data_IF_843210685884
#
_entry.id   IF_843210685884
#
_cell.length_a   1.000
_cell.length_b   1.000
_cell.length_c   1.000
_cell.angle_alpha   90.00
_cell.angle_beta   90.00
_cell.angle_gamma   90.00
#
_symmetry.space_group_name_H-M   'P 1'
#
loop_
_entity.id
_entity.type
_entity.pdbx_description
1 polymer ?
#
# COMPACT_ATOMS: atom_id res chain seq x y z
N UNK A 1 9.54 8.27 2.92
CA UNK A 1 10.35 9.61 1.76
C UNK A 1 9.28 8.53 0.80
N UNK A 2 8.60 9.20 -0.47
CA UNK A 2 8.08 8.88 -1.74
C UNK A 2 8.49 9.84 -2.94
N UNK A 3 8.71 9.37 -3.90
CA UNK A 3 8.75 10.23 -5.13
C UNK A 3 7.34 10.09 -5.86
N UNK A 4 7.00 10.95 -6.51
CA UNK A 4 6.61 11.36 -7.87
C UNK A 4 6.85 11.89 -9.20
N UNK A 5 7.54 10.73 -10.15
CA UNK A 5 8.39 11.43 -11.63
C UNK A 5 7.37 11.43 -12.41
N UNK A 6 8.20 12.52 -13.20
CA UNK A 6 8.10 12.57 -14.16
C UNK A 6 8.80 12.30 -15.60
N UNK A 7 8.35 12.14 -16.94
CA UNK A 7 8.92 11.50 -17.84
C UNK A 7 8.63 12.16 -19.31
N UNK A 8 9.34 12.29 -20.12
CA UNK A 8 9.08 13.01 -21.66
C UNK A 8 9.42 11.60 -22.60
N UNK A 9 8.20 11.72 -23.88
CA UNK A 9 8.29 10.96 -24.62
C UNK A 9 9.83 11.75 -25.66
N UNK A 10 9.50 10.81 -27.30
CA UNK A 10 10.13 11.78 -27.96
C UNK A 10 11.77 11.71 -27.96
N UNK A 11 12.65 10.94 -27.27
CA UNK A 11 13.91 11.63 -27.52
C UNK A 11 14.34 10.66 -26.02
N UNK A 12 15.70 9.77 -25.95
CA UNK A 12 16.53 9.79 -25.90
C UNK A 12 17.56 10.27 -25.05
N UNK A 13 17.62 11.60 -25.32
CA UNK A 13 18.63 13.25 -25.02
C UNK A 13 17.98 13.80 -23.67
N UNK A 14 18.34 13.55 -22.44
CA UNK A 14 18.13 14.45 -21.69
C UNK A 14 18.18 15.87 -21.94
N UNK A 15 17.01 16.71 -21.34
CA UNK A 15 17.01 18.07 -21.56
C UNK A 15 16.81 18.96 -20.24
N UNK A 16 17.29 20.25 -20.82
CA UNK A 16 17.38 21.24 -19.75
C UNK A 16 15.88 21.98 -19.52
N UNK A 17 14.87 21.24 -18.65
CA UNK A 17 13.31 21.82 -19.05
C UNK A 17 12.94 21.28 -17.39
N UNK A 18 11.77 22.17 -17.47
CA UNK A 18 11.01 21.88 -16.17
C UNK A 18 9.79 22.34 -16.55
N UNK A 19 8.93 21.47 -15.24
CA UNK A 19 7.35 21.53 -15.45
C UNK A 19 6.69 21.89 -14.39
N UNK A 20 5.73 22.80 -14.49
CA UNK A 20 5.60 23.27 -12.90
C UNK A 20 3.88 22.80 -12.99
N UNK A 21 4.09 22.34 -11.60
CA UNK A 21 2.60 21.11 -11.14
C UNK A 21 2.11 21.83 -10.02
N UNK A 22 0.65 21.49 -10.30
CA UNK A 22 -0.45 21.98 -8.34
C UNK A 22 -1.20 20.87 -8.50
N UNK A 23 -1.53 21.33 -7.13
CA UNK A 23 -2.62 19.88 -6.92
C UNK A 23 -3.69 20.62 -6.95
N UNK A 24 -4.66 19.50 -7.47
CA UNK A 24 -6.04 19.46 -8.05
C UNK A 24 -6.99 18.56 -7.50
N UNK A 25 -7.13 18.90 -6.33
CA UNK A 25 -8.19 18.09 -5.58
C UNK A 25 -9.54 17.53 -6.66
N UNK A 26 -9.75 18.54 -7.08
CA UNK A 26 -11.21 18.56 -7.90
C UNK A 26 -11.24 16.91 -8.85
N UNK A 27 -9.63 16.72 -9.33
CA UNK A 27 -9.52 15.37 -9.75
C UNK A 27 -10.14 14.25 -9.37
N UNK A 28 -10.17 14.31 -8.24
CA UNK A 28 -11.05 13.10 -7.15
C UNK A 28 -12.31 12.97 -7.23
N UNK A 29 -13.04 14.37 -7.26
CA UNK A 29 -14.90 14.19 -7.40
C UNK A 29 -15.17 12.87 -8.36
N UNK A 30 -16.28 12.41 -7.80
CA UNK A 30 -17.18 11.57 -8.47
C UNK A 30 -16.58 10.04 -8.66
N UNK A 31 -14.92 10.34 -8.26
CA UNK A 31 -14.43 9.02 -8.35
C UNK A 31 -14.61 8.45 -7.41
N UNK A 32 -14.58 6.83 -7.74
CA UNK A 32 -14.63 5.43 -7.60
C UNK A 32 -13.15 4.43 -7.70
N UNK A 33 -12.26 3.69 -6.93
CA UNK A 33 -11.73 2.72 -7.44
C UNK A 33 -12.66 1.24 -8.07
N UNK A 34 -12.05 0.36 -8.50
CA UNK A 34 -12.65 -0.32 -9.10
C UNK A 34 -13.26 -1.26 -8.10
N UNK A 35 -13.40 -1.28 -6.73
CA UNK A 35 -13.73 -2.15 -5.60
C UNK A 35 -14.74 -1.34 -5.37
N UNK A 36 -15.06 -0.25 -5.77
CA UNK A 36 -16.39 0.98 -5.55
C UNK A 36 -15.70 1.56 -4.58
N UNK A 37 -14.62 1.97 -3.97
CA UNK A 37 -14.39 2.48 -2.52
C UNK A 37 -14.00 4.35 -3.22
N UNK A 38 -14.39 4.99 -2.43
CA UNK A 38 -14.37 6.50 -3.09
C UNK A 38 -12.98 6.66 -3.18
N UNK A 39 -12.79 7.60 -4.18
CA UNK A 39 -11.21 8.30 -4.16
C UNK A 39 -11.14 9.35 -3.84
N UNK A 40 -10.74 9.57 -2.33
CA UNK A 40 -10.48 10.85 -1.89
C UNK A 40 -9.23 11.54 -2.02
N UNK A 41 -9.27 13.00 -2.30
CA UNK A 41 -8.16 13.76 -2.34
C UNK A 41 -7.45 13.95 -0.86
N UNK A 42 -5.81 13.36 -1.31
CA UNK A 42 -4.73 13.21 0.34
C UNK A 42 -5.70 14.87 1.00
N UNK A 43 -5.71 14.64 2.16
CA UNK A 43 -6.03 15.61 3.31
C UNK A 43 -4.29 16.69 3.01
N UNK A 44 -4.17 17.90 3.54
CA UNK A 44 -3.27 18.64 2.90
C UNK A 44 -2.08 18.74 3.94
N UNK A 45 -2.79 18.68 5.21
CA UNK A 45 -2.11 17.90 6.48
C UNK A 45 -0.82 17.12 6.32
N UNK A 46 -1.72 15.72 5.48
CA UNK A 46 -1.26 14.33 5.75
C UNK A 46 0.55 14.19 4.98
N UNK A 47 0.72 15.47 3.80
CA UNK A 47 1.76 15.38 3.40
C UNK A 47 2.58 16.42 2.85
N UNK A 48 4.04 16.62 2.11
CA UNK A 48 4.60 18.03 2.14
C UNK A 48 5.46 17.52 0.65
N UNK A 49 4.73 18.58 -0.26
CA UNK A 49 6.05 18.06 -1.41
C UNK A 49 7.22 19.05 -1.33
N UNK A 50 8.04 18.34 -1.81
CA UNK A 50 9.88 18.89 -1.79
C UNK A 50 9.55 20.52 -2.66
N UNK A 51 8.97 20.64 -3.86
CA UNK A 51 8.62 21.31 -4.87
C UNK A 51 7.63 20.81 -5.61
N UNK A 52 7.03 21.99 -6.62
CA UNK A 52 6.16 22.04 -7.42
C UNK A 52 6.75 22.47 -8.83
N UNK A 53 8.08 22.38 -9.04
CA UNK A 53 8.85 22.49 -10.61
C UNK A 53 9.31 21.27 -10.20
N UNK A 54 9.36 20.48 -11.25
CA UNK A 54 9.79 19.21 -11.65
C UNK A 54 10.73 19.56 -12.77
N UNK A 55 11.92 19.74 -12.16
CA UNK A 55 13.42 20.11 -12.80
C UNK A 55 13.97 18.93 -13.44
N UNK A 56 14.06 18.73 -14.71
CA UNK A 56 14.85 17.57 -15.73
C UNK A 56 16.27 18.09 -15.75
N UNK A 57 16.95 19.04 -15.37
CA UNK A 57 18.69 19.56 -15.48
C UNK A 57 19.61 18.39 -16.45
N UNK A 58 18.95 18.66 -17.48
CA UNK A 58 19.97 17.57 -18.54
C UNK A 58 19.55 16.02 -18.50
N UNK A 59 18.13 15.63 -17.54
CA UNK A 59 18.17 14.31 -17.23
C UNK A 59 16.82 14.16 -18.22
N UNK A 60 16.34 12.59 -18.25
CA UNK A 60 15.29 12.09 -18.28
C UNK A 60 13.78 12.02 -17.77
N UNK A 61 14.45 12.48 -16.70
CA UNK A 61 13.71 12.40 -15.39
C UNK A 61 13.23 13.91 -14.53
N UNK A 62 12.49 14.11 -14.39
CA UNK A 62 11.49 15.65 -12.77
C UNK A 62 10.89 14.66 -11.94
N UNK A 63 10.69 15.65 -11.09
CA UNK A 63 10.14 14.97 -10.08
C UNK A 63 10.19 15.77 -8.54
N UNK A 64 9.49 15.31 -7.56
CA UNK A 64 9.34 15.67 -6.37
C UNK A 64 9.35 14.86 -4.94
N UNK A 65 9.57 14.64 -4.29
CA UNK A 65 10.16 14.01 -3.16
C UNK A 65 8.80 14.30 -2.23
N UNK A 66 7.83 13.14 -1.26
CA UNK A 66 7.08 13.50 -0.85
C UNK A 66 7.01 13.17 0.29
N UNK A 67 6.90 13.79 1.48
CA UNK A 67 7.27 13.25 2.81
C UNK A 67 5.65 13.09 3.61
N UNK A 68 5.39 12.28 4.03
CA UNK A 68 4.25 11.78 4.68
C UNK A 68 4.19 12.50 6.15
N UNK A 69 3.33 12.98 6.66
CA UNK A 69 3.33 13.23 8.34
C UNK A 69 2.99 12.14 9.30
N UNK A 70 2.91 11.94 10.50
CA UNK A 70 2.40 11.08 11.59
C UNK A 70 1.02 11.34 11.93
N UNK A 71 0.61 12.20 10.86
CA UNK A 71 -1.24 12.19 10.84
C UNK A 71 -1.76 11.54 9.63
N UNK A 72 -1.28 11.37 8.79
CA UNK A 72 -1.18 10.27 7.30
C UNK A 72 -1.14 8.92 8.14
N UNK A 73 -0.14 8.75 9.09
CA UNK A 73 0.11 7.10 9.74
C UNK A 73 -0.89 6.76 10.80
N UNK A 74 -1.75 7.52 11.20
CA UNK A 74 -2.50 7.49 12.43
C UNK A 74 -3.63 7.16 11.81
N UNK A 75 -4.46 7.56 10.35
CA UNK A 75 -5.51 6.98 9.50
C UNK A 75 -5.70 5.88 9.40
N UNK A 76 -6.59 5.45 10.04
CA UNK A 76 -7.03 3.83 9.94
C UNK A 76 -7.07 3.80 8.44
N UNK A 77 -7.68 4.51 6.99
CA UNK A 77 -8.03 4.61 5.38
C UNK A 77 -6.18 4.81 5.28
N UNK A 78 -5.43 5.28 5.51
CA UNK A 78 -4.32 5.26 4.91
C UNK A 78 -3.47 4.20 4.57
N UNK A 79 -3.95 2.47 4.91
CA UNK A 79 -3.56 1.37 4.72
C UNK A 79 -3.98 0.85 3.48
N UNK A 80 -5.14 1.21 2.81
CA UNK A 80 -6.57 1.15 1.93
C UNK A 80 -5.47 2.09 0.64
N UNK A 81 -6.55 1.09 -0.48
CA UNK A 81 -6.48 2.58 -1.50
C UNK A 81 -7.97 3.47 -0.97
N UNK A 82 -7.21 4.53 -0.90
CA UNK A 82 -7.95 6.09 -0.43
C UNK A 82 -7.59 6.89 -0.83
N UNK A 83 -6.51 7.59 -0.60
CA UNK A 83 -6.26 8.57 -0.50
C UNK A 83 -5.32 9.32 -1.77
N UNK A 84 -5.54 10.20 -2.24
CA UNK A 84 -4.72 10.13 -3.47
C UNK A 84 -3.98 12.02 -3.59
N UNK A 85 -3.17 12.07 -4.33
CA UNK A 85 -2.07 13.16 -4.57
C UNK A 85 -2.53 13.68 -6.00
N UNK A 86 -2.79 14.49 -6.16
CA UNK A 86 -3.73 14.52 -7.93
C UNK A 86 -2.92 15.94 -8.15
N UNK A 87 -1.59 15.76 -9.13
CA UNK A 87 -1.06 16.48 -9.77
C UNK A 87 -1.44 16.99 -11.25
N UNK A 88 -1.90 18.52 -11.64
CA UNK A 88 -2.11 18.97 -12.83
C UNK A 88 -1.06 19.72 -13.03
N UNK A 89 -0.38 19.34 -14.24
CA UNK A 89 0.75 20.68 -15.32
C UNK A 89 0.20 21.75 -15.41
N UNK A 90 0.76 22.66 -15.22
CA UNK A 90 0.30 23.98 -14.82
C UNK A 90 0.86 25.04 -16.32
N UNK A 91 2.18 24.91 -16.38
CA UNK A 91 3.12 25.08 -17.59
C UNK A 91 4.32 24.66 -17.55
N UNK A 92 4.90 24.69 -18.19
CA UNK A 92 6.45 24.15 -18.66
C UNK A 92 7.63 25.22 -19.58
N UNK A 93 8.77 24.44 -19.18
CA UNK A 93 10.07 25.07 -20.10
C UNK A 93 10.44 24.29 -20.66
N UNK A 94 10.75 24.35 -21.78
CA UNK A 94 12.40 23.62 -22.60
C UNK A 94 11.50 22.31 -22.96
N UNK A 95 10.25 22.16 -23.22
CA UNK A 95 9.66 21.36 -23.99
C UNK A 95 8.45 21.82 -25.22
N UNK A 96 7.92 21.05 -25.97
CA UNK A 96 7.25 21.70 -26.80
C UNK A 96 5.87 22.34 -26.72
N UNK A 97 5.40 21.53 -25.51
CA UNK A 97 3.40 21.67 -25.03
C UNK A 97 3.05 20.60 -24.30
N UNK A 98 2.32 20.78 -23.43
CA UNK A 98 1.65 20.49 -22.49
C UNK A 98 0.34 19.55 -23.20
N UNK A 99 0.41 18.08 -23.13
CA UNK A 99 -0.50 17.13 -23.71
C UNK A 99 -2.28 17.33 -22.96
N UNK A 100 -2.92 18.70 -23.01
CA UNK A 100 -3.93 18.52 -22.39
C UNK A 100 -5.12 17.66 -22.99
N UNK A 101 -5.40 17.42 -23.87
CA UNK A 101 -5.88 16.66 -24.50
C UNK A 101 -6.98 17.25 -25.25
N UNK A 102 -8.05 17.01 -25.76
CA UNK A 102 -8.97 17.35 -26.97
C UNK A 102 -10.94 16.90 -26.43
N UNK A 103 -11.89 17.84 -26.29
CA UNK A 103 -12.79 17.75 -25.96
C UNK A 103 -13.78 17.36 -27.10
N UNK A 104 -15.11 16.78 -26.74
CA UNK A 104 -15.80 16.65 -27.95
C UNK A 104 -16.83 17.93 -27.84
N UNK A 105 -16.87 18.11 -29.26
CA UNK A 105 -17.51 19.19 -29.49
C UNK A 105 -19.06 19.16 -28.68
N UNK A 106 -19.05 20.74 -27.92
CA UNK A 106 -19.82 20.83 -26.94
C UNK A 106 -20.14 20.35 -25.27
N UNK A 107 -19.22 19.49 -25.41
CA UNK A 107 -18.04 18.78 -23.61
C UNK A 107 -17.65 19.69 -23.21
N UNK A 108 -18.23 19.91 -21.74
CA UNK A 108 -17.18 20.22 -20.82
C UNK A 108 -17.01 19.47 -19.49
N UNK A 109 -16.25 19.65 -18.27
CA UNK A 109 -16.37 18.71 -17.58
C UNK A 109 -14.87 18.21 -16.84
N UNK A 110 -14.64 17.38 -16.30
CA UNK A 110 -13.44 17.34 -15.35
C UNK A 110 -12.71 16.05 -16.42
N UNK A 111 -11.07 16.36 -16.60
CA UNK A 111 -10.48 15.86 -17.29
C UNK A 111 -10.21 14.13 -16.87
N UNK A 112 -10.82 13.60 -15.55
CA UNK A 112 -11.04 11.89 -15.09
C UNK A 112 -12.29 11.32 -15.89
N UNK A 113 -13.14 12.50 -16.33
CA UNK A 113 -14.29 11.92 -17.08
C UNK A 113 -13.94 11.47 -18.28
N UNK A 114 -13.70 10.22 -18.50
CA UNK A 114 -13.24 9.56 -19.98
C UNK A 114 -14.46 10.04 -21.18
N UNK A 115 -15.38 9.96 -21.23
CA UNK A 115 -16.63 10.05 -21.79
C UNK A 115 -16.41 11.52 -22.61
N UNK A 116 -16.19 12.35 -22.09
CA UNK A 116 -16.28 13.73 -22.85
C UNK A 116 -15.00 13.86 -23.46
N UNK A 117 -13.94 13.37 -23.50
CA UNK A 117 -12.92 13.36 -24.39
C UNK A 117 -12.74 12.75 -26.20
N UNK A 118 -12.60 13.65 -26.90
CA UNK A 118 -12.21 13.14 -28.06
C UNK A 118 -10.76 12.34 -28.16
N UNK A 119 -9.61 13.08 -27.73
CA UNK A 119 -8.40 12.67 -27.43
C UNK A 119 -8.20 12.86 -25.69
N UNK A 120 -7.83 11.95 -24.76
CA UNK A 120 -7.78 12.17 -23.16
C UNK A 120 -6.67 12.95 -23.02
N UNK A 121 -6.26 13.62 -22.04
CA UNK A 121 -5.55 14.71 -21.52
C UNK A 121 -4.28 13.73 -21.05
N UNK A 122 -3.37 13.98 -20.85
CA UNK A 122 -2.33 13.06 -20.38
C UNK A 122 -1.38 14.59 -19.42
N UNK A 123 -1.82 15.50 -19.22
CA UNK A 123 -1.76 16.56 -18.37
C UNK A 123 -1.77 16.43 -16.74
N UNK A 124 -2.02 15.25 -16.47
CA UNK A 124 -2.26 14.97 -14.97
C UNK A 124 -1.86 13.72 -14.65
N UNK A 125 -1.81 13.31 -13.15
CA UNK A 125 -1.31 11.93 -12.45
C UNK A 125 -2.27 12.43 -11.00
N UNK A 126 -2.41 10.70 -11.18
CA UNK A 126 -3.54 10.78 -9.53
C UNK A 126 -2.34 9.70 -8.79
N UNK A 127 -1.93 9.88 -7.67
CA UNK A 127 -0.76 9.45 -6.78
C UNK A 127 -1.79 8.76 -5.68
N UNK A 128 -2.25 7.58 -5.98
CA UNK A 128 -3.02 6.89 -4.82
C UNK A 128 -1.65 6.56 -3.89
N UNK A 129 -1.79 6.57 -2.43
CA UNK A 129 -0.79 6.65 -1.36
C UNK A 129 -1.36 5.65 -0.13
N UNK A 130 -0.32 4.69 -0.04
CA UNK A 130 -0.80 3.82 1.22
C UNK A 130 0.05 3.50 2.01
N UNK A 131 0.11 3.01 3.19
CA UNK A 131 1.22 2.44 3.81
C UNK A 131 1.65 0.77 4.00
N UNK A 132 2.11 0.25 4.31
CA UNK A 132 2.82 -1.03 4.79
C UNK A 132 3.33 -0.94 5.94
N UNK A 133 3.38 -1.55 7.52
CA UNK A 133 4.10 -1.64 8.38
C UNK A 133 5.57 -2.81 7.88
N UNK A 134 5.99 -2.87 9.06
CA UNK A 134 7.46 -3.98 8.72
C UNK A 134 6.59 -5.17 9.31
N UNK A 135 5.85 -5.49 9.95
CA UNK A 135 5.06 -6.81 10.19
C UNK A 135 4.49 -6.94 9.34
N UNK A 136 4.39 -6.31 8.14
CA UNK A 136 3.21 -7.18 7.16
C UNK A 136 4.24 -7.23 5.70
N UNK A 137 3.39 -8.48 5.02
CA UNK A 137 3.75 -8.81 3.94
C UNK A 137 3.38 -10.41 3.88
N UNK A 138 4.27 -11.28 2.91
CA UNK A 138 4.53 -12.60 2.79
C UNK A 138 5.73 -13.03 3.54
N UNK A 139 4.75 -14.05 4.11
CA UNK A 139 5.69 -15.19 5.39
C UNK A 139 5.87 -16.32 5.03
N UNK A 140 6.75 -16.70 5.22
CA UNK A 140 6.74 -18.71 5.45
C UNK A 140 6.82 -19.35 6.32
N UNK A 141 5.43 -20.48 6.84
CA UNK A 141 5.10 -21.06 7.52
C UNK A 141 5.38 -22.39 7.02
N UNK A 142 5.64 -23.49 8.86
CA UNK A 142 5.97 -24.75 8.49
C UNK A 142 4.73 -24.97 9.59
N UNK A 143 3.74 -24.27 9.70
CA UNK A 143 2.61 -24.58 10.84
C UNK A 143 3.36 -25.41 12.16
N UNK A 144 3.90 -24.93 12.82
CA UNK A 144 4.66 -25.54 14.48
C UNK A 144 5.89 -26.50 13.71
N UNK A 145 6.26 -27.14 12.50
CA UNK A 145 7.68 -27.84 11.92
C UNK A 145 8.93 -27.02 12.05
N UNK A 146 9.43 -28.00 11.70
CA UNK A 146 11.11 -26.89 11.29
C UNK A 146 11.17 -26.21 9.87
N UNK A 147 11.47 -24.67 10.31
CA UNK A 147 11.74 -23.58 8.96
C UNK A 147 13.22 -24.32 7.92
N UNK A 148 13.45 -24.81 8.63
CA UNK A 148 14.92 -25.03 7.78
C UNK A 148 14.47 -25.97 6.21
N UNK A 149 13.23 -26.54 6.07
CA UNK A 149 12.64 -26.66 5.29
C UNK A 149 12.08 -25.31 3.90
N UNK A 150 12.86 -25.08 3.18
CA UNK A 150 11.72 -23.72 2.83
C UNK A 150 11.26 -24.24 1.66
N UNK A 151 11.76 -25.94 1.15
CA UNK A 151 10.70 -26.39 0.11
C UNK A 151 9.06 -26.78 0.28
N UNK A 152 9.02 -27.05 1.60
CA UNK A 152 7.43 -27.65 2.01
C UNK A 152 6.85 -26.51 2.91
N UNK A 153 7.44 -25.22 3.11
CA UNK A 153 7.06 -23.69 3.37
C UNK A 153 5.95 -23.04 3.26
N UNK A 154 4.62 -22.99 3.99
CA UNK A 154 3.73 -22.34 3.38
C UNK A 154 4.01 -20.77 3.36
N UNK A 155 2.93 -20.59 2.30
CA UNK A 155 3.16 -19.04 2.27
C UNK A 155 2.22 -18.17 2.80
N UNK A 156 2.15 -17.41 4.07
CA UNK A 156 0.87 -17.01 4.67
C UNK A 156 1.12 -15.24 4.35
N UNK A 157 0.03 -14.68 4.31
CA UNK A 157 -0.25 -13.11 4.24
C UNK A 157 -0.42 -12.75 5.41
N UNK A 158 0.04 -11.57 5.91
CA UNK A 158 -0.12 -10.50 7.30
C UNK A 158 -0.23 -9.35 6.43
N UNK A 159 -1.10 -8.62 7.25
CA UNK A 159 -1.86 -7.02 6.41
C UNK A 159 -1.77 -6.20 7.28
N UNK A 160 -1.42 -4.76 7.03
CA UNK A 160 -1.25 -4.06 7.41
C UNK A 160 -2.55 -3.48 8.47
N UNK A 161 -2.90 -3.00 9.83
CA UNK A 161 -3.84 -2.53 10.29
C UNK A 161 -3.71 -0.88 10.96
N UNK A 162 -2.32 -0.66 11.65
CA UNK A 162 -1.67 0.27 12.08
C UNK A 162 -0.23 0.45 11.89
N UNK A 163 0.21 1.52 12.42
CA UNK A 163 1.73 1.38 12.38
C UNK A 163 2.52 0.34 13.37
N UNK A 164 2.11 -0.13 13.95
CA UNK A 164 2.40 -1.07 15.50
C UNK A 164 1.65 -2.33 15.32
N UNK A 165 0.13 -2.53 14.84
CA UNK A 165 -0.76 -3.52 14.85
C UNK A 165 -0.80 -4.58 12.82
N UNK A 166 -0.59 -5.85 12.96
CA UNK A 166 -1.18 -6.43 11.72
C UNK A 166 -2.30 -7.40 12.13
N UNK A 167 -3.23 -7.73 11.09
CA UNK A 167 -4.01 -9.03 11.06
C UNK A 167 -3.55 -9.95 10.49
N UNK A 168 -3.57 -11.08 11.05
CA UNK A 168 -3.10 -12.81 10.85
C UNK A 168 -4.37 -13.01 10.52
N UNK A 169 -4.67 -13.70 9.43
CA UNK A 169 -5.73 -14.69 9.56
C UNK A 169 -5.22 -16.38 9.58
N UNK A 170 -6.12 -17.22 10.40
CA UNK A 170 -5.24 -18.40 11.19
C UNK A 170 -6.19 -19.37 10.19
N UNK A 171 -6.24 -20.75 9.97
CA UNK A 171 -7.25 -21.52 9.97
C UNK A 171 -6.52 -22.71 10.25
N UNK A 172 -7.58 -23.66 10.72
CA UNK A 172 -7.63 -24.98 10.79
C UNK A 172 -8.32 -25.87 11.22
N UNK A 173 -7.82 -26.85 10.46
CA UNK A 173 -8.89 -28.21 9.99
C UNK A 173 -9.31 -28.54 11.71
N UNK A 174 -10.66 -28.89 11.42
CA UNK A 174 -11.37 -30.28 12.39
C UNK A 174 -12.08 -30.52 11.98
N UNK A 175 -11.89 -32.16 11.37
CA UNK A 175 -12.94 -32.98 11.34
C UNK A 175 -12.93 -32.83 9.19
N UNK A 176 -13.82 -32.07 8.82
CA UNK A 176 -14.15 -31.76 7.42
C UNK A 176 -14.43 -30.11 7.48
N UNK A 177 -14.36 -29.42 8.71
CA UNK A 177 -14.94 -28.20 8.65
C UNK A 177 -13.26 -27.29 8.86
N UNK A 178 -13.42 -26.21 8.19
CA UNK A 178 -12.27 -25.59 8.17
C UNK A 178 -12.34 -24.41 9.43
N UNK A 179 -12.01 -24.31 10.40
CA UNK A 179 -12.17 -23.16 10.98
C UNK A 179 -11.08 -22.28 11.36
N UNK A 180 -11.00 -20.57 11.04
CA UNK A 180 -11.06 -19.69 10.73
C UNK A 180 -11.16 -19.04 11.50
N UNK A 181 -10.16 -17.99 11.89
CA UNK A 181 -9.82 -16.59 12.60
C UNK A 181 -8.85 -15.69 12.47
N UNK A 182 -9.31 -14.40 12.40
CA UNK A 182 -8.73 -13.40 12.22
C UNK A 182 -8.07 -13.00 13.72
N UNK A 183 -6.48 -12.71 13.21
CA UNK A 183 -5.92 -12.42 15.12
C UNK A 183 -5.14 -11.10 14.75
N UNK A 184 -5.58 -10.22 15.76
CA UNK A 184 -4.57 -9.17 15.81
C UNK A 184 -3.19 -9.38 16.52
N UNK A 185 -2.61 -8.86 15.87
CA UNK A 185 -0.75 -8.97 15.99
C UNK A 185 -0.42 -7.32 16.64
N UNK A 186 -0.60 -6.82 18.00
CA UNK A 186 -0.33 -5.60 18.24
C UNK A 186 1.52 -5.39 18.69
N UNK A 187 2.63 -4.68 18.53
CA UNK A 187 3.61 -4.71 18.96
C UNK A 187 4.24 -3.54 19.78
N UNK A 188 4.79 -3.78 20.73
CA UNK A 188 5.16 -2.73 21.44
C UNK A 188 6.45 -2.34 20.90
N UNK A 189 7.52 -1.19 21.77
CA UNK A 189 8.59 -0.36 21.16
C UNK A 189 9.67 -1.51 21.12
N UNK A 190 9.46 -2.90 21.97
CA UNK A 190 10.30 -3.84 22.41
C UNK A 190 10.43 -4.95 21.48
N UNK A 191 9.78 -4.88 20.28
CA UNK A 191 8.96 -5.65 19.38
C UNK A 191 8.15 -6.78 20.30
N UNK A 192 7.86 -6.63 21.68
CA UNK A 192 6.78 -7.83 21.76
C UNK A 192 5.64 -7.73 21.01
N UNK A 193 4.45 -9.11 20.93
CA UNK A 193 3.68 -8.90 20.29
C UNK A 193 2.77 -9.63 21.23
N UNK A 194 1.59 -9.16 21.67
CA UNK A 194 0.25 -9.28 22.28
C UNK A 194 -0.96 -9.80 21.21
N UNK A 195 -1.41 -11.12 21.38
CA UNK A 195 -2.42 -11.53 20.17
C UNK A 195 -3.62 -11.72 20.72
N UNK A 196 -5.03 -11.19 20.00
CA UNK A 196 -6.19 -11.44 20.55
C UNK A 196 -7.04 -11.35 19.35
N UNK A 197 -8.16 -11.88 19.15
CA UNK A 197 -8.89 -11.56 17.97
C UNK A 197 -10.19 -11.07 17.54
N UNK A 198 -10.31 -10.68 16.23
CA UNK A 198 -10.92 -9.27 15.85
C UNK A 198 -12.21 -10.26 15.13
N UNK A 199 -12.08 -11.95 15.19
CA UNK A 199 -13.72 -12.63 14.69
C UNK A 199 -14.59 -12.76 15.54
N UNK A 200 -15.95 -12.50 15.33
CA UNK A 200 -16.82 -12.46 16.38
C UNK A 200 -17.20 -14.24 16.49
N UNK A 201 -17.33 -13.72 18.09
CA UNK A 201 -17.69 -15.07 18.61
C UNK A 201 -15.80 -15.79 19.13
N UNK A 202 -15.09 -15.27 18.85
CA UNK A 202 -13.67 -16.10 18.47
C UNK A 202 -13.23 -15.35 19.67
N UNK A 203 -12.47 -16.43 20.91
CA UNK A 203 -11.68 -15.23 21.91
C UNK A 203 -9.83 -16.03 21.57
N UNK A 204 -9.20 -14.98 21.22
CA UNK A 204 -7.47 -15.25 21.12
C UNK A 204 -7.18 -14.98 22.08
N UNK A 205 -5.94 -15.75 23.31
CA UNK A 205 -5.27 -14.84 24.10
C UNK A 205 -3.65 -15.08 23.82
N UNK A 206 -2.83 -14.44 23.54
CA UNK A 206 -1.15 -15.31 23.08
C UNK A 206 -0.50 -13.73 23.40
N UNK A 207 1.18 -13.94 23.21
CA UNK A 207 2.06 -12.99 22.88
C UNK A 207 2.84 -13.90 21.53
N UNK A 208 3.81 -13.12 21.47
CA UNK A 208 4.90 -13.45 20.40
C UNK A 208 6.36 -11.91 20.34
N UNK A 209 6.99 -12.05 19.38
CA UNK A 209 8.07 -10.95 19.31
C UNK A 209 8.58 -11.26 17.57
N UNK A 210 9.01 -10.03 17.38
CA UNK A 210 9.08 -9.72 16.09
C UNK A 210 10.97 -9.68 16.14
N UNK A 211 11.96 -9.73 15.16
CA UNK A 211 13.27 -9.55 15.34
C UNK A 211 13.83 -9.17 14.05
N UNK A 212 14.21 -8.27 13.73
CA UNK A 212 14.61 -7.80 12.77
C UNK A 212 15.89 -8.73 12.36
N UNK A 213 16.13 -9.46 10.94
CA UNK A 213 17.73 -10.33 10.50
C UNK A 213 17.43 -11.52 12.07
N UNK A 214 16.24 -12.27 12.22
CA UNK A 214 15.91 -12.76 13.60
C UNK A 214 16.51 -13.99 13.42
N UNK A 215 16.73 -14.59 11.84
CA UNK A 215 17.20 -15.84 11.43
C UNK A 215 18.27 -15.37 10.89
N UNK A 216 19.62 -16.51 10.49
CA UNK A 216 20.70 -16.12 10.08
C UNK A 216 20.93 -17.05 8.86
N UNK A 217 21.24 -17.03 7.67
CA UNK A 217 21.85 -17.66 6.39
C UNK A 217 20.76 -18.37 6.11
N UNK A 218 19.35 -18.01 6.39
CA UNK A 218 17.93 -19.15 5.84
C UNK A 218 17.83 -18.67 4.19
N UNK A 219 18.11 -19.59 3.67
CA UNK A 219 18.15 -19.69 2.08
C UNK A 219 19.56 -18.44 1.72
N UNK A 220 20.64 -18.60 2.45
CA UNK A 220 21.77 -17.85 1.82
C UNK A 220 20.81 -16.12 2.20
N UNK A 221 20.53 -16.04 3.18
CA UNK A 221 19.91 -14.23 3.51
C UNK A 221 19.56 -14.57 5.03
N UNK A 222 19.72 -13.35 5.44
CA UNK A 222 19.58 -13.24 6.79
C UNK A 222 17.80 -12.68 6.44
N UNK A 223 17.18 -12.60 7.46
CA UNK A 223 15.55 -12.63 7.34
C UNK A 223 15.19 -12.32 8.42
N UNK A 224 14.14 -11.40 8.45
CA UNK A 224 13.34 -11.35 9.60
C UNK A 224 12.53 -12.10 10.58
N UNK A 225 12.86 -12.24 11.91
CA UNK A 225 11.61 -13.76 11.99
C UNK A 225 10.59 -13.34 12.75
N UNK A 226 9.29 -13.93 13.10
CA UNK A 226 7.83 -13.75 14.24
C UNK A 226 7.97 -14.88 14.78
N UNK A 227 8.01 -15.06 15.84
CA UNK A 227 7.71 -15.88 16.93
C UNK A 227 6.02 -16.04 17.40
N UNK A 228 4.85 -16.47 17.49
CA UNK A 228 3.47 -16.40 17.44
C UNK A 228 3.33 -17.59 18.61
N UNK A 229 2.68 -17.19 20.00
CA UNK A 229 1.76 -18.36 20.45
C UNK A 229 0.63 -17.77 20.73
N UNK A 230 -0.54 -18.58 21.11
CA UNK A 230 -1.87 -18.19 21.32
C UNK A 230 -2.55 -19.45 22.01
N UNK A 231 -3.63 -19.30 22.45
CA UNK A 231 -4.79 -20.17 22.65
C UNK A 231 -6.04 -19.45 21.73
N UNK A 232 -6.82 -20.30 20.99
CA UNK A 232 -7.47 -19.67 20.12
C UNK A 232 -9.05 -20.15 20.76
N UNK A 233 -9.89 -20.05 21.23
CA UNK A 233 -11.09 -20.47 21.28
C UNK A 233 -12.41 -19.75 20.55
N UNK A 234 -13.08 -20.80 19.72
CA UNK A 234 -14.29 -20.90 18.84
C UNK A 234 -15.41 -20.30 19.15
N UNK A 235 -16.69 -19.89 18.68
CA UNK A 235 -17.58 -19.87 19.21
C UNK A 235 -18.49 -21.12 19.75
N UNK A 236 -18.42 -22.52 18.98
CA UNK A 236 -18.41 -23.36 19.34
C UNK A 236 -17.94 -24.66 20.37
N UNK A 237 -16.70 -23.88 21.11
CA UNK A 237 -15.73 -24.27 22.16
C UNK A 237 -14.49 -25.16 21.91
N UNK A 238 -14.68 -24.92 20.75
CA UNK A 238 -13.24 -26.07 20.29
C UNK A 238 -12.37 -24.85 20.65
N UNK A 239 -11.03 -25.27 20.63
CA UNK A 239 -9.82 -24.40 21.23
C UNK A 239 -8.86 -25.06 19.99
N UNK A 240 -7.82 -24.37 19.95
CA UNK A 240 -6.41 -24.53 19.12
C UNK A 240 -5.50 -23.37 19.53
N UNK A 241 -4.64 -24.49 19.81
CA UNK A 241 -2.77 -23.63 19.55
C UNK A 241 -2.51 -23.63 18.66
N UNK A 242 -2.08 -21.95 18.30
CA UNK A 242 -0.90 -21.53 17.69
C UNK A 242 0.17 -21.49 18.43
N UNK A 243 1.30 -22.31 17.43
CA UNK A 243 2.51 -22.02 17.77
C UNK A 243 3.75 -22.16 16.50
N UNK A 244 3.77 -20.62 16.16
CA UNK A 244 4.34 -20.86 14.85
C UNK A 244 5.62 -19.91 14.84
N UNK A 245 6.23 -20.34 13.54
CA UNK A 245 7.34 -19.45 13.50
C UNK A 245 7.36 -19.14 11.88
N UNK A 246 7.48 -17.55 11.64
CA UNK A 246 7.44 -17.18 10.29
C UNK A 246 9.01 -16.12 10.23
N UNK A 247 8.62 -16.90 8.78
CA UNK A 247 10.32 -15.82 7.84
C UNK A 247 9.94 -15.04 7.11
N UNK A 248 9.97 -14.10 7.07
CA UNK A 248 10.32 -13.21 6.14
C UNK A 248 10.33 -13.43 4.42
N UNK A 249 9.22 -13.12 3.86
CA UNK A 249 9.25 -13.71 2.75
C UNK A 249 9.25 -12.39 1.89
N UNK A 250 8.74 -11.61 1.61
CA UNK A 250 8.64 -10.67 0.75
C UNK A 250 7.70 -9.41 0.92
N UNK A 251 7.37 -8.49 0.75
CA UNK A 251 6.80 -7.12 0.90
C UNK A 251 5.16 -7.39 0.40
N UNK A 252 5.12 -7.73 -1.02
CA UNK A 252 4.11 -7.87 -1.18
C UNK A 252 3.79 -6.47 -2.14
N UNK A 253 4.62 -5.46 -1.83
CA UNK A 253 4.50 -3.91 -2.71
C UNK A 253 5.00 -3.98 -4.00
N UNK A 254 3.89 -4.06 -4.52
CA UNK A 254 4.21 -3.51 -6.07
C UNK A 254 3.66 -2.45 -6.38
N UNK A 255 4.18 -1.60 -7.54
CA UNK A 255 3.06 -0.35 -7.98
C UNK A 255 2.45 -0.98 -9.27
N UNK A 256 1.11 -0.11 -8.80
CA UNK A 256 0.05 -0.98 -9.38
C UNK A 256 -0.74 0.58 -10.15
N UNK A 257 -1.18 -0.07 -11.13
CA UNK A 257 -2.28 1.21 -12.47
C UNK A 257 -3.46 0.51 -11.45
N UNK A 258 -4.40 2.03 -11.47
CA UNK A 258 -5.62 1.66 -10.98
C UNK A 258 -6.84 2.08 -11.63
N UNK A 259 -7.70 1.72 -12.73
CA UNK A 259 -8.57 2.08 -12.75
C UNK A 259 -9.54 2.78 -12.13
N UNK A 260 -10.13 3.92 -12.47
CA UNK A 260 -11.17 4.25 -11.83
C UNK A 260 -12.40 4.52 -12.98
N UNK A 261 -13.49 4.73 -11.74
CA UNK A 261 -15.02 5.44 -12.70
C UNK A 261 -15.08 6.02 -12.32
N UNK A 262 -15.56 6.85 -12.83
CA UNK A 262 -16.38 8.16 -13.05
C UNK A 262 -18.32 8.54 -12.92
N UNK A 263 -18.28 8.19 -11.63
CA UNK A 263 -20.27 8.66 -11.45
C UNK A 263 -20.47 9.53 -12.05
N UNK A 264 -21.32 9.84 -12.96
CA UNK A 264 -22.22 10.58 -13.48
C UNK A 264 -23.37 11.53 -12.77
#
# INVERSE_FOLDING_TARGET
>A
KLKILATFGGSYNGRNATVNVAVDNSLCDNLTFADGTQVKAMPKEYYQLSTTAFNFNGGMQGGTEVQLTDDFFKDPDAVKNTYVIPLVMQNQTGFDRIATGTLKEGKTGSRTNASIWETAPRDYVMYCVKYQNKYSGWWLTNHNTSTDNIEKASQVQITTRTLNSSVYTVEFQEGSKILKADLLLTFDDKENCTITSLTDGVTATGSGSWADNGIHSWNNKDRDLMELNAEITFADGVKKSLNEKLVWWRSGVTSEEFSHTYNN
#
